data_IF_584827154699
#
_entry.id   IF_584827154699
#
_cell.length_a   1.000
_cell.length_b   1.000
_cell.length_c   1.000
_cell.angle_alpha   90.00
_cell.angle_beta   90.00
_cell.angle_gamma   90.00
#
_symmetry.space_group_name_H-M   'P 1'
#
loop_
_entity.id
_entity.type
_entity.pdbx_description
1 polymer ?
#
# COMPACT_ATOMS: atom_id res chain seq x y z
N UNK A 1 17.90 33.29 12.62
CA UNK A 1 17.14 32.32 13.46
C UNK A 1 16.03 32.85 14.08
N UNK A 2 15.80 34.51 13.83
CA UNK A 2 14.46 34.98 14.32
C UNK A 2 13.50 34.79 13.59
N UNK A 3 13.58 34.03 12.26
CA UNK A 3 12.28 33.95 11.24
C UNK A 3 11.90 32.59 11.92
N UNK A 4 12.11 31.45 12.25
CA UNK A 4 12.10 30.29 12.42
C UNK A 4 11.08 30.10 13.31
N UNK A 5 11.32 31.08 14.71
CA UNK A 5 10.56 31.11 15.83
C UNK A 5 9.30 31.98 15.46
N UNK A 6 9.40 32.96 14.60
CA UNK A 6 7.75 33.66 14.21
C UNK A 6 7.06 32.51 13.71
N UNK A 7 7.86 31.59 11.98
CA UNK A 7 7.07 30.73 11.54
C UNK A 7 6.03 29.09 13.11
N UNK A 8 7.07 29.05 13.85
CA UNK A 8 6.75 28.02 15.24
C UNK A 8 5.15 28.78 16.05
N UNK A 9 5.63 30.23 16.12
CA UNK A 9 4.74 30.54 16.96
C UNK A 9 3.60 31.14 16.19
N UNK A 10 3.29 31.04 15.20
CA UNK A 10 2.04 30.88 14.09
C UNK A 10 1.19 29.99 14.31
N UNK A 11 2.26 29.27 14.27
CA UNK A 11 1.31 27.43 13.99
C UNK A 11 0.72 26.89 15.03
N UNK A 12 1.14 27.30 16.22
CA UNK A 12 0.83 27.64 17.38
C UNK A 12 -0.80 28.05 17.78
N UNK A 13 -0.92 29.48 17.10
CA UNK A 13 -1.89 30.19 17.58
C UNK A 13 -3.25 29.64 16.67
N UNK A 14 -2.96 29.05 15.71
CA UNK A 14 -3.89 28.67 14.63
C UNK A 14 -4.47 26.88 15.09
N UNK A 15 -3.76 26.48 15.62
CA UNK A 15 -4.20 25.09 16.37
C UNK A 15 -5.11 25.35 17.78
N UNK A 16 -4.63 26.16 18.33
CA UNK A 16 -5.62 26.93 19.59
C UNK A 16 -7.45 27.01 18.86
N UNK A 17 -7.36 27.53 17.54
CA UNK A 17 -8.94 28.30 17.56
C UNK A 17 -9.75 27.07 17.08
N UNK A 18 -9.13 25.41 16.58
CA UNK A 18 -9.71 24.26 15.87
C UNK A 18 -10.80 23.58 17.15
N UNK A 19 -9.99 23.80 18.47
CA UNK A 19 -10.59 22.90 19.33
C UNK A 19 -12.12 23.26 19.82
N UNK A 20 -13.10 24.24 19.62
CA UNK A 20 -13.96 25.06 19.66
C UNK A 20 -15.06 24.46 18.98
N UNK A 21 -15.86 23.41 18.97
CA UNK A 21 -17.21 23.18 18.60
C UNK A 21 -17.73 21.57 18.62
N UNK A 22 -18.70 21.37 19.54
CA UNK A 22 -19.55 19.97 19.73
C UNK A 22 -20.24 19.89 18.69
N UNK A 23 -20.77 18.89 18.58
CA UNK A 23 -22.10 18.12 17.58
C UNK A 23 -23.30 18.44 18.50
N UNK A 24 -24.90 18.02 17.08
CA UNK A 24 -24.62 16.74 17.02
C UNK A 24 -26.14 15.99 16.02
N UNK A 25 -25.95 14.71 15.49
CA UNK A 25 -26.54 14.36 14.54
C UNK A 25 -28.45 14.07 15.10
N UNK A 26 -28.94 13.61 14.26
CA UNK A 26 -29.44 12.54 13.48
C UNK A 26 -30.64 11.95 12.72
N UNK A 27 -29.82 10.52 11.82
CA UNK A 27 -31.53 9.83 11.51
C UNK A 27 -31.92 9.91 9.86
N UNK A 28 -31.92 8.51 9.12
CA UNK A 28 -32.32 7.25 9.28
C UNK A 28 -33.20 7.03 7.94
N UNK A 29 -32.37 5.31 7.70
CA UNK A 29 -32.92 4.45 6.78
C UNK A 29 -33.39 5.20 5.08
N UNK A 30 -33.40 3.71 4.11
CA UNK A 30 -34.00 2.87 3.18
C UNK A 30 -33.06 1.89 3.38
N UNK A 31 -33.30 0.96 3.00
CA UNK A 31 -32.78 -0.63 2.31
C UNK A 31 -33.51 -1.24 1.46
N UNK A 32 -33.14 -1.40 0.20
CA UNK A 32 -34.05 -2.29 -0.68
C UNK A 32 -32.71 -2.90 -1.62
N UNK A 33 -32.61 -4.15 -2.39
CA UNK A 33 -32.69 -5.85 -2.03
C UNK A 33 -31.81 -6.24 -3.27
N UNK A 34 -30.96 -7.38 -2.05
CA UNK A 34 -30.04 -8.11 -2.86
C UNK A 34 -30.47 -8.95 -4.09
N UNK A 35 -29.39 -9.09 -4.76
CA UNK A 35 -29.14 -9.91 -5.92
C UNK A 35 -28.08 -11.00 -5.17
N UNK A 36 -28.57 -12.28 -5.18
CA UNK A 36 -27.11 -13.00 -4.40
C UNK A 36 -25.90 -13.34 -5.58
N UNK A 37 -25.08 -12.67 -4.81
CA UNK A 37 -23.57 -13.09 -5.13
C UNK A 37 -22.83 -14.55 -4.66
N UNK A 38 -22.18 -14.88 -5.37
CA UNK A 38 -21.45 -16.63 -5.23
C UNK A 38 -20.71 -16.62 -3.74
N UNK A 39 -20.97 -17.25 -2.98
CA UNK A 39 -20.49 -16.84 -1.37
C UNK A 39 -18.96 -16.41 -1.39
N UNK A 40 -17.71 -15.44 -1.29
CA UNK A 40 -17.05 -15.52 -0.89
C UNK A 40 -16.32 -16.46 0.12
N UNK A 41 -15.08 -17.19 -0.57
CA UNK A 41 -14.46 -18.38 -0.06
C UNK A 41 -13.98 -17.89 1.56
N UNK A 42 -14.98 -18.71 2.46
CA UNK A 42 -14.54 -18.52 3.73
C UNK A 42 -12.99 -18.59 4.40
N UNK A 43 -12.88 -17.40 4.43
CA UNK A 43 -11.33 -16.89 4.91
C UNK A 43 -11.09 -18.10 6.04
N UNK A 44 -10.15 -18.75 6.28
CA UNK A 44 -10.16 -19.88 7.33
C UNK A 44 -9.90 -18.86 8.63
N UNK A 45 -10.96 -19.18 9.73
CA UNK A 45 -10.49 -18.38 11.11
C UNK A 45 -9.20 -18.65 11.65
N UNK A 46 -8.09 -17.94 11.55
CA UNK A 46 -6.92 -18.69 12.35
C UNK A 46 -7.33 -18.14 13.80
N UNK A 47 -7.66 -18.95 14.38
CA UNK A 47 -7.71 -19.27 16.09
C UNK A 47 -6.25 -19.80 16.21
N UNK A 48 -5.89 -19.19 17.46
CA UNK A 48 -4.50 -19.45 18.01
C UNK A 48 -4.32 -20.43 18.73
N UNK A 49 -4.99 -21.39 18.48
CA UNK A 49 -4.87 -23.04 19.27
C UNK A 49 -3.80 -24.12 17.82
N UNK A 50 -3.15 -24.31 18.78
CA UNK A 50 -1.53 -24.57 18.07
C UNK A 50 -2.68 -25.60 16.52
N UNK A 51 -1.79 -26.24 15.49
CA UNK A 51 -2.46 -26.90 14.80
C UNK A 51 -2.28 -28.45 15.34
N UNK A 52 -3.26 -29.12 15.44
CA UNK A 52 -3.46 -30.35 15.64
C UNK A 52 -2.80 -31.60 14.63
N UNK A 53 -2.02 -31.89 14.59
CA UNK A 53 -1.26 -32.81 13.65
C UNK A 53 -2.00 -33.31 12.66
N UNK A 54 -1.68 -33.18 11.32
CA UNK A 54 -2.77 -33.74 10.05
C UNK A 54 -2.23 -35.41 10.73
N UNK A 55 -3.12 -36.44 10.13
CA UNK A 55 -2.68 -37.98 10.39
C UNK A 55 -2.42 -37.87 8.93
N UNK A 56 -2.37 -37.27 7.77
CA UNK A 56 -2.38 -37.75 6.61
C UNK A 56 -1.41 -38.23 5.99
N UNK A 57 -0.98 -39.35 4.99
CA UNK A 57 0.32 -39.74 4.44
C UNK A 57 1.26 -38.86 4.09
N UNK A 58 0.39 -37.50 3.31
CA UNK A 58 0.98 -36.52 3.12
C UNK A 58 2.42 -35.74 3.74
N UNK A 59 1.62 -35.77 4.61
CA UNK A 59 2.96 -35.40 6.08
C UNK A 59 3.77 -36.20 6.45
N UNK A 60 3.78 -37.55 6.19
CA UNK A 60 5.00 -38.47 5.91
C UNK A 60 6.21 -38.17 4.85
N UNK A 61 5.84 -37.38 4.36
CA UNK A 61 7.12 -36.61 3.43
C UNK A 61 8.21 -35.85 3.85
N UNK A 62 9.12 -35.83 3.89
CA UNK A 62 10.22 -34.49 4.39
C UNK A 62 9.31 -33.11 3.52
N UNK A 63 10.08 -32.43 4.48
CA UNK A 63 9.25 -31.04 4.89
C UNK A 63 9.80 -30.12 3.07
N UNK A 64 11.51 -30.28 3.15
CA UNK A 64 11.87 -30.39 0.94
C UNK A 64 10.35 -30.89 0.17
N UNK A 65 10.08 -32.16 0.48
CA UNK A 65 9.55 -32.77 -1.11
C UNK A 65 8.00 -32.23 -1.03
N UNK A 66 7.07 -31.66 0.23
CA UNK A 66 6.37 -31.36 0.56
C UNK A 66 6.67 -29.42 0.44
N UNK A 67 7.49 -28.21 0.81
CA UNK A 67 7.52 -27.41 -0.14
C UNK A 67 7.67 -27.69 -1.33
N UNK A 68 8.73 -28.48 -2.11
CA UNK A 68 8.10 -28.71 -4.09
C UNK A 68 6.75 -28.78 -4.31
N UNK A 69 6.52 -29.85 -3.84
CA UNK A 69 4.92 -29.75 -3.87
C UNK A 69 3.92 -28.36 -4.16
N UNK A 70 3.96 -28.03 -3.03
CA UNK A 70 3.37 -26.79 -2.93
C UNK A 70 3.56 -25.52 -3.76
N UNK A 71 5.17 -25.82 -4.06
CA UNK A 71 5.31 -24.78 -5.33
C UNK A 71 4.41 -24.96 -6.59
N UNK A 72 4.67 -26.81 -6.91
CA UNK A 72 3.55 -26.91 -8.06
C UNK A 72 2.29 -26.60 -7.88
N UNK A 73 1.87 -26.69 -6.78
CA UNK A 73 0.11 -26.38 -6.28
C UNK A 73 -0.05 -24.33 -7.03
N UNK A 74 0.67 -23.74 -7.00
CA UNK A 74 0.34 -22.29 -6.60
C UNK A 74 1.26 -21.76 -8.18
N UNK A 75 0.36 -21.09 -8.65
CA UNK A 75 0.75 -20.11 -10.07
C UNK A 75 1.45 -20.31 -10.23
N UNK A 76 2.18 -20.59 -11.30
CA UNK A 76 3.54 -20.73 -12.05
C UNK A 76 4.11 -18.79 -12.15
N UNK A 77 3.14 -18.14 -12.76
CA UNK A 77 3.22 -16.68 -12.61
C UNK A 77 3.56 -15.92 -11.30
N UNK A 78 4.64 -15.56 -11.04
CA UNK A 78 5.28 -14.87 -9.88
C UNK A 78 4.28 -13.59 -9.33
N UNK A 79 3.96 -13.28 -10.43
CA UNK A 79 2.87 -11.47 -9.98
C UNK A 79 1.97 -11.68 -9.93
N UNK A 80 1.61 -11.00 -8.43
CA UNK A 80 0.47 -11.26 -7.92
C UNK A 80 -0.33 -9.59 -7.79
N UNK A 81 -1.60 -9.56 -8.29
CA UNK A 81 -2.18 -8.20 -8.32
C UNK A 81 -2.89 -8.07 -7.06
N UNK A 82 -2.59 -6.61 -6.33
CA UNK A 82 -3.42 -6.36 -4.99
C UNK A 82 -4.33 -5.16 -5.25
N UNK A 83 -5.28 -5.29 -4.70
CA UNK A 83 -6.28 -4.48 -4.82
C UNK A 83 -6.41 -3.96 -3.43
N UNK A 84 -7.87 -2.83 -3.34
CA UNK A 84 -8.37 -2.31 -2.19
C UNK A 84 -8.69 -3.66 -1.92
N UNK A 85 -9.62 -4.46 -1.85
CA UNK A 85 -10.30 -5.70 -1.06
C UNK A 85 -9.14 -6.58 -1.18
N UNK A 86 -7.80 -6.78 -1.17
CA UNK A 86 -6.54 -7.74 -1.05
C UNK A 86 -6.38 -8.28 -2.40
N UNK A 87 -6.24 -9.56 -2.32
CA UNK A 87 -5.72 -10.22 -3.97
C UNK A 87 -5.85 -11.90 -3.40
N UNK A 88 -6.05 -12.86 -4.14
CA UNK A 88 -6.38 -13.91 -4.09
C UNK A 88 -5.21 -14.60 -3.48
N UNK A 89 -5.59 -15.90 -3.01
CA UNK A 89 -4.94 -16.39 -2.33
C UNK A 89 -5.21 -18.23 -3.14
N UNK A 90 -3.73 -18.72 -3.40
CA UNK A 90 -3.92 -20.15 -3.79
C UNK A 90 -4.86 -20.81 -2.92
N UNK A 91 -5.84 -21.34 -3.82
CA UNK A 91 -6.63 -22.72 -3.24
C UNK A 91 -6.02 -23.51 -1.85
N UNK A 92 -4.39 -24.08 -2.31
CA UNK A 92 -3.73 -24.49 -1.31
C UNK A 92 -3.82 -23.99 0.09
N UNK A 93 -4.17 -22.90 0.37
CA UNK A 93 -4.28 -22.20 1.71
C UNK A 93 -5.11 -22.78 2.61
N UNK A 94 -6.42 -22.59 1.76
CA UNK A 94 -7.58 -23.15 2.18
C UNK A 94 -8.01 -24.80 2.83
N UNK A 95 -6.90 -25.74 2.42
CA UNK A 95 -6.72 -27.13 2.89
C UNK A 95 -6.77 -27.25 4.28
N UNK A 96 -5.71 -26.97 5.01
CA UNK A 96 -5.68 -27.41 6.34
C UNK A 96 -4.59 -26.42 6.84
N UNK A 97 -4.45 -26.41 8.43
CA UNK A 97 -3.46 -25.15 9.06
C UNK A 97 -2.43 -25.42 8.99
N UNK A 98 -1.84 -26.37 8.92
CA UNK A 98 -0.18 -27.57 8.76
C UNK A 98 0.37 -26.73 7.82
N UNK A 99 0.12 -27.16 6.44
CA UNK A 99 -0.31 -26.69 4.75
C UNK A 99 0.03 -25.00 5.00
N UNK A 100 -1.21 -24.63 5.51
CA UNK A 100 -1.16 -23.13 5.31
C UNK A 100 0.11 -22.63 6.19
N UNK A 101 0.33 -23.06 7.31
CA UNK A 101 1.69 -22.83 8.19
C UNK A 101 3.01 -22.84 7.47
N UNK A 102 2.80 -23.90 6.94
CA UNK A 102 4.25 -24.28 6.15
C UNK A 102 4.57 -24.11 5.00
N UNK A 103 3.77 -23.50 4.06
CA UNK A 103 3.60 -23.25 2.48
C UNK A 103 3.57 -21.38 2.88
N UNK A 104 3.01 -20.68 3.49
CA UNK A 104 3.37 -19.06 3.41
C UNK A 104 4.23 -18.21 3.58
N UNK A 105 5.52 -18.93 4.06
CA UNK A 105 6.62 -17.98 4.58
C UNK A 105 7.13 -18.10 2.86
N UNK A 106 7.42 -19.06 2.26
CA UNK A 106 7.87 -19.69 1.06
C UNK A 106 7.21 -18.40 -0.13
N UNK A 107 5.88 -18.82 0.21
CA UNK A 107 4.96 -17.75 -0.89
C UNK A 107 5.22 -16.66 -0.76
N UNK A 108 5.10 -15.84 0.56
CA UNK A 108 5.45 -14.22 0.55
C UNK A 108 7.13 -14.09 -0.04
N UNK A 109 8.07 -15.07 0.36
CA UNK A 109 9.42 -14.83 -0.11
C UNK A 109 9.36 -15.19 -1.71
N UNK A 110 8.51 -16.18 -2.61
CA UNK A 110 9.03 -15.81 -3.66
C UNK A 110 8.00 -15.33 -4.34
N UNK A 111 6.69 -14.36 -4.36
CA UNK A 111 6.09 -13.86 -4.97
C UNK A 111 6.40 -12.00 -5.50
N UNK A 112 5.95 -11.90 -6.02
CA UNK A 112 6.17 -10.13 -6.36
C UNK A 112 4.98 -9.88 -6.41
N UNK A 113 4.54 -9.01 -5.41
CA UNK A 113 3.12 -8.00 -5.29
C UNK A 113 2.82 -7.04 -6.11
N UNK A 114 1.98 -6.67 -6.62
CA UNK A 114 1.59 -6.13 -7.85
C UNK A 114 0.77 -5.25 -6.94
N UNK A 115 0.44 -3.94 -6.41
CA UNK A 115 -0.47 -3.05 -5.92
C UNK A 115 -0.43 -2.15 -6.97
N UNK A 116 -1.64 -2.31 -7.86
CA UNK A 116 -2.58 -1.00 -8.59
C UNK A 116 -3.24 0.03 -7.96
N UNK A 117 -1.99 0.92 -7.74
CA UNK A 117 -2.56 2.33 -7.10
C UNK A 117 -2.53 3.10 -8.62
N UNK A 118 -3.86 3.75 -8.12
CA UNK A 118 -4.49 4.37 -9.15
C UNK A 118 -4.99 5.91 -8.86
N UNK A 119 -4.53 7.02 -9.60
CA UNK A 119 -4.62 8.73 -9.12
C UNK A 119 -3.43 8.39 -7.72
N UNK A 120 -2.36 8.19 -8.12
CA UNK A 120 -1.34 7.96 -6.92
C UNK A 120 -1.98 7.91 -5.38
N UNK A 121 -3.06 7.38 -4.94
CA UNK A 121 -3.77 6.88 -4.24
C UNK A 121 -2.96 5.93 -2.90
N UNK A 122 -2.12 5.92 -2.01
CA UNK A 122 -1.66 5.27 -1.27
C UNK A 122 -1.92 3.78 -0.33
N UNK A 123 -3.51 4.02 -0.49
CA UNK A 123 -4.37 3.25 0.36
C UNK A 123 -4.17 1.81 -0.13
N UNK A 124 -4.26 1.31 -0.95
CA UNK A 124 -3.69 -0.03 -1.02
C UNK A 124 -2.67 -0.56 -0.33
N UNK A 125 -1.69 0.37 -0.67
CA UNK A 125 0.04 0.14 -0.03
C UNK A 125 -0.13 0.20 1.46
N UNK A 126 -0.71 1.53 2.02
CA UNK A 126 -1.22 2.03 3.18
C UNK A 126 -1.48 0.51 3.71
N UNK A 127 -2.48 -0.25 3.15
CA UNK A 127 -3.33 -1.53 3.69
C UNK A 127 -2.15 -2.76 3.79
N UNK A 128 -1.61 -2.69 2.90
CA UNK A 128 -0.81 -3.74 2.56
C UNK A 128 0.32 -3.79 3.84
N UNK A 129 0.93 -2.95 4.19
CA UNK A 129 1.98 -2.58 5.31
C UNK A 129 1.48 -2.83 6.45
N UNK A 130 -0.04 -2.68 6.99
CA UNK A 130 -0.27 -2.55 8.41
C UNK A 130 -0.69 -4.19 8.29
N UNK A 131 -0.96 -4.77 7.41
CA UNK A 131 -0.80 -6.49 7.16
C UNK A 131 0.17 -7.26 6.91
N UNK A 132 1.06 -6.47 6.46
CA UNK A 132 1.74 -7.34 6.44
C UNK A 132 3.63 -7.22 7.57
N UNK A 133 3.46 -6.29 7.96
CA UNK A 133 4.61 -5.87 9.22
C UNK A 133 4.45 -6.97 10.51
N UNK A 134 3.96 -8.06 10.69
CA UNK A 134 3.99 -9.08 11.17
C UNK A 134 4.96 -10.03 10.68
N UNK A 135 5.09 -10.01 9.50
CA UNK A 135 6.11 -11.10 8.76
C UNK A 135 7.67 -10.62 9.14
N UNK A 136 8.36 -11.64 9.57
CA UNK A 136 9.73 -11.52 9.63
C UNK A 136 10.56 -10.69 8.57
N UNK A 137 10.39 -11.77 7.12
CA UNK A 137 10.83 -10.67 5.87
C UNK A 137 9.64 -10.28 5.25
N UNK A 138 9.81 -8.97 4.92
CA UNK A 138 8.67 -8.10 4.22
C UNK A 138 8.12 -8.47 2.90
N UNK A 139 7.45 -8.98 2.62
CA UNK A 139 6.76 -9.33 1.65
C UNK A 139 7.05 -8.49 0.30
N UNK A 140 7.50 -8.89 -0.95
CA UNK A 140 8.09 -8.35 -1.71
C UNK A 140 6.79 -7.57 -2.65
N UNK A 141 6.54 -5.86 -2.18
CA UNK A 141 5.47 -5.21 -2.94
C UNK A 141 6.43 -4.13 -4.17
N UNK A 142 5.31 -3.77 -5.43
CA UNK A 142 5.67 -2.91 -6.20
C UNK A 142 4.64 -2.18 -6.47
N UNK A 143 4.63 -0.73 -5.95
CA UNK A 143 3.47 -0.04 -6.34
C UNK A 143 3.16 0.39 -7.56
N UNK A 144 2.21 -0.04 -8.45
CA UNK A 144 2.15 0.29 -9.79
C UNK A 144 1.28 1.60 -10.14
N UNK A 145 1.73 2.26 -10.63
CA UNK A 145 0.72 3.15 -11.30
C UNK A 145 0.32 3.61 -12.73
N UNK A 146 -1.05 3.65 -12.84
CA UNK A 146 -1.61 3.83 -14.69
C UNK A 146 -1.21 5.05 -14.84
N UNK A 147 -0.42 5.83 -13.80
CA UNK A 147 0.13 7.36 -14.04
C UNK A 147 -0.89 8.72 -14.45
N UNK A 148 -2.28 8.55 -13.57
CA UNK A 148 -2.77 9.39 -13.47
C UNK A 148 -2.80 10.54 -12.70
N UNK A 149 -2.51 11.65 -12.70
CA UNK A 149 -2.11 12.77 -12.30
C UNK A 149 -3.15 13.41 -11.18
N UNK A 150 -2.56 12.93 -9.76
CA UNK A 150 -3.11 13.64 -8.66
C UNK A 150 -2.43 14.42 -7.62
N UNK A 151 -1.86 15.62 -7.33
CA UNK A 151 -1.40 16.21 -6.38
C UNK A 151 -0.86 15.50 -5.28
N UNK A 152 -2.24 16.09 -4.37
CA UNK A 152 -2.58 15.59 -3.34
C UNK A 152 -2.77 13.99 -2.61
N UNK A 153 -2.95 13.63 -3.52
CA UNK A 153 -2.67 11.98 -3.10
C UNK A 153 -0.44 11.66 -3.36
N UNK A 154 -0.31 12.13 -3.99
CA UNK A 154 1.02 12.04 -4.75
C UNK A 154 1.78 12.58 -3.03
N UNK A 155 1.15 13.72 -2.52
CA UNK A 155 2.00 14.58 -1.44
C UNK A 155 2.09 13.69 -0.43
N UNK A 156 0.62 12.90 -0.18
CA UNK A 156 0.27 11.83 1.13
C UNK A 156 1.17 10.59 1.37
N UNK A 157 1.43 10.29 0.07
CA UNK A 157 2.35 9.32 -0.47
C UNK A 157 3.84 9.59 0.07
N UNK A 158 4.12 10.75 -0.18
CA UNK A 158 5.39 11.48 -0.37
C UNK A 158 5.60 11.46 1.27
N UNK A 159 4.56 11.83 2.04
CA UNK A 159 4.75 12.32 3.68
C UNK A 159 5.19 10.50 4.00
N UNK A 160 4.08 9.80 3.77
CA UNK A 160 4.22 8.38 4.30
C UNK A 160 5.72 7.99 3.82
N UNK A 161 6.37 8.21 2.74
CA UNK A 161 7.22 8.15 2.64
C UNK A 161 8.70 8.82 3.11
N UNK A 162 8.72 9.77 3.33
CA UNK A 162 9.30 10.61 4.37
C UNK A 162 9.89 9.89 5.60
N UNK A 163 8.26 9.51 6.60
CA UNK A 163 8.32 9.42 7.57
C UNK A 163 8.74 7.63 7.45
N UNK A 164 9.13 7.29 6.48
CA UNK A 164 9.25 5.92 6.57
C UNK A 164 8.38 4.72 7.02
N UNK A 165 6.87 5.14 6.88
CA UNK A 165 5.44 4.68 6.86
C UNK A 165 5.15 3.91 5.84
N UNK A 166 5.60 4.35 4.39
CA UNK A 166 5.80 4.21 3.29
C UNK A 166 6.99 3.66 2.26
N UNK A 167 7.74 2.84 2.86
CA UNK A 167 9.07 2.59 2.36
C UNK A 167 9.07 2.58 0.72
N UNK A 168 8.28 2.53 0.13
CA UNK A 168 8.46 2.17 -1.56
C UNK A 168 8.32 3.33 -2.43
N UNK A 169 8.78 4.05 -3.62
CA UNK A 169 8.15 4.85 -4.27
C UNK A 169 7.46 3.80 -5.63
N UNK A 170 6.46 4.98 -6.33
CA UNK A 170 5.61 4.24 -7.28
C UNK A 170 6.46 3.72 -8.46
N UNK A 171 6.33 3.12 -9.31
CA UNK A 171 6.68 2.71 -10.44
C UNK A 171 5.35 2.57 -11.85
N UNK A 172 6.06 3.02 -12.61
CA UNK A 172 4.81 2.88 -13.76
C UNK A 172 4.84 1.67 -14.42
N UNK A 173 3.20 1.31 -14.86
CA UNK A 173 2.65 0.15 -15.18
C UNK A 173 2.64 0.48 -16.88
N UNK A 174 3.28 -0.67 -17.18
CA UNK A 174 3.63 -0.89 -19.02
C UNK A 174 4.42 0.18 -19.98
N UNK A 175 4.27 0.57 -21.01
CA UNK A 175 4.89 1.25 -22.01
C UNK A 175 4.26 2.74 -21.75
N UNK A 176 5.15 3.53 -21.34
CA UNK A 176 5.20 5.19 -21.08
C UNK A 176 5.52 6.18 -22.14
N UNK A 177 4.51 7.18 -22.60
CA UNK A 177 5.00 7.90 -23.31
C UNK A 177 6.23 8.50 -23.54
N UNK A 178 6.64 9.43 -24.05
CA UNK A 178 7.86 10.13 -23.79
C UNK A 178 7.49 11.50 -22.50
N UNK A 179 6.34 12.01 -22.89
CA UNK A 179 5.83 12.70 -21.41
C UNK A 179 5.57 12.04 -20.42
N UNK A 180 5.17 10.96 -20.40
CA UNK A 180 5.16 10.07 -18.92
C UNK A 180 6.19 9.93 -18.36
N UNK A 181 7.50 9.50 -19.14
CA UNK A 181 8.64 9.12 -18.52
C UNK A 181 8.96 10.88 -17.80
N UNK A 182 9.06 11.85 -18.58
CA UNK A 182 9.51 13.49 -18.25
C UNK A 182 8.98 13.49 -16.68
N UNK A 183 7.54 12.92 -16.72
CA UNK A 183 6.95 12.83 -15.28
C UNK A 183 7.41 11.81 -14.65
N UNK A 184 7.69 10.54 -14.57
CA UNK A 184 8.44 9.87 -13.78
C UNK A 184 9.65 10.32 -13.05
N UNK A 185 10.25 10.84 -14.03
CA UNK A 185 11.77 11.31 -13.60
C UNK A 185 11.70 12.21 -12.60
N UNK A 186 10.42 13.52 -12.45
CA UNK A 186 10.28 14.56 -11.51
C UNK A 186 9.74 13.76 -10.16
N UNK A 187 8.39 12.85 -10.99
CA UNK A 187 8.25 12.32 -9.71
C UNK A 187 8.93 11.40 -8.51
N UNK A 188 10.33 10.22 -9.49
CA UNK A 188 11.16 10.01 -8.95
C UNK A 188 12.42 11.08 -7.80
N UNK A 189 12.60 11.80 -8.42
CA UNK A 189 13.20 13.37 -7.99
C UNK A 189 12.62 13.76 -6.71
N UNK A 190 11.00 13.67 -6.72
CA UNK A 190 10.29 14.21 -5.05
C UNK A 190 10.62 13.11 -4.07
N UNK A 191 10.51 11.86 -4.50
CA UNK A 191 11.15 10.58 -3.36
C UNK A 191 12.25 10.96 -2.96
N UNK A 192 13.24 10.95 -4.05
CA UNK A 192 14.80 11.18 -3.51
C UNK A 192 14.83 12.07 -2.29
N UNK A 193 14.10 13.71 -3.01
CA UNK A 193 14.04 14.81 -1.80
C UNK A 193 13.19 14.87 -0.62
N UNK A 194 11.94 13.97 -0.59
CA UNK A 194 11.70 13.24 0.54
C UNK A 194 12.33 12.47 1.78
N UNK A 195 12.90 11.43 0.55
CA UNK A 195 14.05 10.80 1.64
C UNK A 195 15.27 11.63 2.08
N UNK A 196 15.67 12.65 1.44
CA UNK A 196 16.75 13.13 1.92
C UNK A 196 16.31 14.27 3.28
N UNK A 197 15.72 14.68 2.94
CA UNK A 197 15.06 15.46 4.07
C UNK A 197 14.26 14.53 5.11
N UNK A 198 14.44 13.23 5.26
CA UNK A 198 13.76 12.16 6.27
C UNK A 198 13.78 12.52 7.46
N UNK A 199 14.95 13.14 8.06
CA UNK A 199 15.94 13.99 9.09
C UNK A 199 15.33 15.34 10.17
N UNK A 200 14.55 15.78 8.20
CA UNK A 200 13.70 17.36 8.99
C UNK A 200 12.15 17.51 9.16
N UNK A 201 12.03 18.22 9.60
CA UNK A 201 10.23 18.77 9.96
C UNK A 201 9.56 18.13 8.72
N UNK A 202 8.97 17.75 8.58
CA UNK A 202 7.69 17.37 6.99
C UNK A 202 7.60 18.68 6.70
N UNK A 203 7.07 19.83 7.06
CA UNK A 203 7.33 20.87 6.46
C UNK A 203 7.71 21.76 6.01
N UNK A 204 9.18 21.51 5.91
CA UNK A 204 10.09 21.62 5.04
C UNK A 204 10.10 21.35 4.19
N UNK A 205 10.01 19.79 4.21
CA UNK A 205 10.34 18.89 3.11
C UNK A 205 9.14 19.45 2.33
N UNK A 206 8.03 19.10 2.61
CA UNK A 206 6.29 20.03 2.01
C UNK A 206 6.65 20.94 1.04
N UNK A 207 7.55 22.48 1.82
CA UNK A 207 7.50 23.47 1.01
C UNK A 207 8.49 23.42 -0.32
N UNK A 208 9.69 22.44 -0.23
CA UNK A 208 10.67 22.10 -1.22
C UNK A 208 10.08 21.25 -2.20
N UNK A 209 8.99 20.13 -2.06
CA UNK A 209 8.19 19.54 -3.35
C UNK A 209 7.75 20.63 -3.91
N UNK A 210 6.60 21.02 -3.08
CA UNK A 210 5.50 22.12 -3.63
C UNK A 210 6.15 23.12 -5.14
N UNK A 211 7.35 23.05 -4.61
CA UNK A 211 8.42 24.29 -5.51
C UNK A 211 7.93 23.42 -7.41
N UNK A 212 8.57 22.28 -7.18
CA UNK A 212 8.36 21.18 -8.18
C UNK A 212 7.21 21.02 -8.81
N UNK A 213 5.76 21.38 -8.43
CA UNK A 213 4.84 21.44 -9.22
C UNK A 213 3.99 21.94 -10.38
N UNK A 214 4.72 22.92 -10.59
CA UNK A 214 4.62 23.84 -11.65
C UNK A 214 5.64 23.37 -12.85
N UNK A 215 6.47 22.65 -12.12
CA UNK A 215 6.98 21.50 -13.56
C UNK A 215 5.85 20.59 -14.08
N UNK A 216 5.24 20.17 -13.07
CA UNK A 216 4.40 18.60 -13.43
C UNK A 216 3.12 19.39 -14.08
N UNK A 217 2.85 20.49 -14.12
CA UNK A 217 1.71 20.96 -14.68
C UNK A 217 1.97 21.26 -16.01
N UNK A 218 3.21 21.76 -16.43
CA UNK A 218 3.99 22.42 -17.80
C UNK A 218 3.93 20.99 -18.52
N UNK A 219 4.38 20.25 -17.85
CA UNK A 219 4.01 18.73 -18.67
C UNK A 219 2.78 18.60 -18.69
N UNK A 220 1.68 18.17 -17.83
CA UNK A 220 0.20 17.81 -17.77
C UNK A 220 -0.59 18.74 -16.77
N UNK A 221 -1.14 19.22 -17.37
CA UNK A 221 -2.08 20.37 -16.59
C UNK A 221 -2.95 19.59 -15.69
N UNK A 222 -3.39 18.55 -15.63
CA UNK A 222 -3.94 17.27 -14.85
C UNK A 222 -3.57 18.05 -13.05
N UNK A 223 -1.69 17.76 -13.27
CA UNK A 223 -1.58 18.09 -11.76
C UNK A 223 -2.00 19.45 -11.02
N UNK A 224 -2.34 20.01 -11.76
CA UNK A 224 -3.22 21.39 -11.35
C UNK A 224 -4.12 21.12 -10.30
N UNK A 225 -4.61 19.78 -11.07
CA UNK A 225 -6.54 20.00 -10.32
C UNK A 225 -6.21 18.35 -9.28
N UNK A 226 -7.03 18.72 -8.44
CA UNK A 226 -7.34 17.49 -7.45
C UNK A 226 -8.38 16.51 -8.10
N UNK A 227 -8.29 15.95 -9.06
CA UNK A 227 -9.71 15.33 -9.16
C UNK A 227 -10.07 13.97 -8.62
#
# INVERSE_FOLDING_TARGET
>A
MAEIKDLQDRVAALEAKANGRGSPTPSTTTSEPDTPQPPKPARLQITNSPPTPQSSPFFRLSTELRLEIYRLAVPEEKWIDVDSSGYARPALFNTCKEIYFEALPSFYADYIFCANTRNFDPAVITHWYEETKHFQNEPHILPRSTWNPHWSNLIDWLKGYHAGSLPKQVVSKGNMSRIQEYQEEIVRSLFGTAFMLRRHPWELARRILEVSRPALVALDARWKHDH
#
